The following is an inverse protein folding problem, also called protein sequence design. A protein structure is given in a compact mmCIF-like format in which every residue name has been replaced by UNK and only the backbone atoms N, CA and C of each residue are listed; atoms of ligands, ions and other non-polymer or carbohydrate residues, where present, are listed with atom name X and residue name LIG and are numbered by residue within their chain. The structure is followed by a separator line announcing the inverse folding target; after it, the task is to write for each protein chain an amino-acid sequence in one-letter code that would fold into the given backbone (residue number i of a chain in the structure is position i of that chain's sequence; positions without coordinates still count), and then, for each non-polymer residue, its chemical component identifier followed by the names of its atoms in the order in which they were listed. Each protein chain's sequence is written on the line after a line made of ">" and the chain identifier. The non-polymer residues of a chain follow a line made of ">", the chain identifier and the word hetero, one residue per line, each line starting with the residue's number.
data_IF_818570327415
#
_entry.id   IF_818570327415
#
_cell.length_a   1.000
_cell.length_b   1.000
_cell.length_c   1.000
_cell.angle_alpha   90.00
_cell.angle_beta   90.00
_cell.angle_gamma   90.00
#
_symmetry.space_group_name_H-M   'P 1'
#
loop_
_entity.id
_entity.type
_entity.pdbx_description
1 polymer ?
#
# COMPACT_ATOMS: atom_id res chain seq x y z
N UNK A 1 4.89 4.31 26.84
CA UNK A 1 3.82 4.32 25.38
C UNK A 1 2.94 3.36 25.40
N UNK A 2 2.13 2.83 25.08
CA UNK A 2 0.98 1.54 24.65
C UNK A 2 1.68 1.22 23.35
N UNK A 3 1.70 0.08 22.84
CA UNK A 3 1.75 -0.06 21.53
C UNK A 3 0.71 -1.40 20.93
N UNK A 4 0.29 -1.30 19.64
CA UNK A 4 -1.12 -2.22 19.30
C UNK A 4 -0.55 -2.60 18.86
N UNK A 5 -0.97 -4.17 18.19
CA UNK A 5 -0.62 -4.87 17.21
C UNK A 5 -1.76 -5.85 16.43
N UNK A 6 -2.00 -6.10 15.49
CA UNK A 6 -3.13 -7.45 15.09
C UNK A 6 -1.84 -8.42 13.98
N UNK A 7 -2.71 -9.46 13.97
CA UNK A 7 -1.85 -10.62 13.27
C UNK A 7 -2.70 -10.81 12.09
N UNK A 8 -1.84 -11.26 10.68
CA UNK A 8 -2.83 -11.95 10.08
C UNK A 8 -1.68 -13.10 9.30
N UNK A 9 -2.67 -14.11 9.17
CA UNK A 9 -2.20 -15.46 8.74
C UNK A 9 -2.14 -14.91 6.74
N UNK A 10 -0.78 -15.13 6.48
CA UNK A 10 -0.01 -15.53 5.14
C UNK A 10 0.10 -16.64 4.58
N UNK A 11 -1.26 -16.88 3.78
CA UNK A 11 -1.14 -18.09 3.13
C UNK A 11 -0.01 -18.82 2.02
N UNK A 12 0.51 -19.83 1.95
CA UNK A 12 2.03 -19.88 1.12
C UNK A 12 1.50 -19.74 -0.24
N UNK A 13 2.94 -18.34 0.22
CA UNK A 13 2.83 -16.82 -1.06
C UNK A 13 2.40 -15.82 -1.17
N UNK A 14 1.39 -15.54 -0.55
CA UNK A 14 0.48 -14.45 0.05
C UNK A 14 1.78 -13.24 0.29
N UNK A 15 1.46 -12.41 0.15
CA UNK A 15 2.35 -11.27 0.76
C UNK A 15 1.58 -10.00 1.31
N UNK A 16 0.99 -9.74 2.80
CA UNK A 16 0.45 -8.43 2.45
C UNK A 16 1.50 -7.53 2.87
N UNK A 17 0.71 -6.11 2.99
CA UNK A 17 1.05 -4.73 3.11
C UNK A 17 0.12 -3.81 3.39
N UNK A 18 0.69 -3.57 4.36
CA UNK A 18 -0.63 -2.92 5.10
C UNK A 18 -0.55 -1.54 5.33
N UNK A 19 -1.19 -0.36 4.89
CA UNK A 19 -1.19 1.66 5.18
C UNK A 19 -2.23 1.92 6.30
N UNK A 20 -1.45 2.94 7.08
CA UNK A 20 -2.60 3.61 7.83
C UNK A 20 -3.16 4.91 6.83
N UNK A 21 -4.05 4.86 6.76
CA UNK A 21 -4.39 6.32 6.49
C UNK A 21 -4.62 7.30 7.15
N UNK A 22 -3.58 8.63 7.35
CA UNK A 22 -3.90 9.79 8.14
C UNK A 22 -4.54 10.71 7.19
N UNK A 23 -5.55 11.51 8.27
CA UNK A 23 -6.27 12.84 7.87
C UNK A 23 -5.61 13.69 8.59
N UNK A 24 -4.95 14.84 7.69
CA UNK A 24 -4.79 15.86 8.05
C UNK A 24 -5.76 17.27 7.79
N UNK A 25 -5.84 18.55 8.05
CA UNK A 25 -6.64 19.54 8.02
C UNK A 25 -5.44 20.62 7.86
N UNK A 26 -5.64 21.20 6.24
CA UNK A 26 -4.69 21.78 6.61
C UNK A 26 -5.53 23.28 5.68
N UNK A 27 -5.76 24.33 5.82
CA UNK A 27 -5.85 25.62 5.98
C UNK A 27 -7.85 25.32 5.88
N UNK A 28 -7.90 25.71 5.02
CA UNK A 28 -9.64 24.87 4.46
C UNK A 28 -9.76 23.47 3.87
N UNK A 29 -8.45 22.59 3.71
CA UNK A 29 -8.71 21.17 2.93
C UNK A 29 -8.63 20.43 4.04
N UNK A 30 -8.87 18.90 3.37
CA UNK A 30 -8.43 17.91 4.60
C UNK A 30 -7.40 17.06 3.12
N UNK A 31 -6.19 16.61 3.48
CA UNK A 31 -4.84 15.60 3.03
C UNK A 31 -5.44 14.41 3.56
N UNK A 32 -5.15 13.69 2.91
CA UNK A 32 -4.85 12.12 3.02
C UNK A 32 -2.96 11.55 2.65
N UNK A 33 -2.38 11.29 3.93
CA UNK A 33 -1.41 10.91 3.93
C UNK A 33 -1.33 9.47 4.08
N UNK A 34 -0.86 8.61 3.29
CA UNK A 34 -0.87 7.09 3.94
C UNK A 34 1.13 6.61 3.96
N UNK A 35 0.86 5.95 5.25
CA UNK A 35 2.50 5.46 5.95
C UNK A 35 2.16 3.76 5.70
N UNK A 36 3.00 3.10 5.52
CA UNK A 36 3.25 1.87 5.73
C UNK A 36 3.20 1.46 6.80
N UNK A 37 2.34 0.85 7.36
CA UNK A 37 2.72 -0.26 8.61
C UNK A 37 3.67 -1.14 8.87
N UNK A 38 4.28 -1.06 10.21
CA UNK A 38 5.86 -1.75 9.80
C UNK A 38 5.24 -3.43 10.53
N UNK A 39 5.71 -4.24 10.27
CA UNK A 39 5.45 -5.89 10.32
C UNK A 39 6.96 -6.44 10.82
N UNK A 40 6.79 -7.77 11.05
CA UNK A 40 7.87 -8.70 11.64
C UNK A 40 6.96 -9.91 11.59
N UNK A 41 7.77 -10.96 10.76
CA UNK A 41 7.07 -12.70 10.68
C UNK A 41 7.24 -13.31 11.92
N UNK A 42 6.22 -13.97 12.30
CA UNK A 42 6.40 -14.63 13.61
C UNK A 42 5.70 -16.13 13.12
N UNK A 43 6.69 -16.61 12.34
CA UNK A 43 6.78 -18.08 11.68
C UNK A 43 6.00 -19.08 12.69
N UNK A 44 4.92 -19.76 12.03
CA UNK A 44 4.31 -21.12 12.02
C UNK A 44 4.77 -22.29 11.41
N UNK A 45 4.86 -23.45 12.12
CA UNK A 45 5.62 -24.81 10.89
C UNK A 45 4.63 -25.15 9.68
N UNK A 46 3.20 -24.56 9.48
CA UNK A 46 2.79 -24.55 7.90
C UNK A 46 2.35 -23.28 7.41
N UNK A 47 2.39 -22.10 8.25
CA UNK A 47 1.65 -20.76 7.88
C UNK A 47 2.60 -19.68 8.28
N UNK A 48 2.86 -18.36 7.31
CA UNK A 48 3.64 -17.31 7.91
C UNK A 48 2.50 -16.53 8.64
N UNK A 49 3.00 -16.34 9.88
CA UNK A 49 2.03 -14.74 10.60
C UNK A 49 3.02 -13.91 10.87
N UNK A 50 2.35 -12.89 9.82
CA UNK A 50 2.56 -11.72 9.79
C UNK A 50 2.08 -10.61 11.36
N UNK A 51 2.29 -9.81 11.93
CA UNK A 51 2.32 -9.30 12.54
C UNK A 51 2.59 -7.79 12.75
N UNK A 52 1.25 -6.89 12.38
CA UNK A 52 1.40 -5.28 12.45
C UNK A 52 1.71 -4.58 13.48
N UNK A 53 2.18 -3.81 13.76
CA UNK A 53 2.60 -2.96 14.72
C UNK A 53 2.53 -1.76 14.20
N UNK A 54 1.81 -1.01 15.52
CA UNK A 54 1.20 0.58 15.57
C UNK A 54 1.07 1.12 16.73
N UNK A 55 1.29 2.21 16.25
CA UNK A 55 2.03 3.23 17.85
C UNK A 55 0.24 3.76 18.07
N UNK A 56 -0.33 3.97 17.28
CA UNK A 56 -1.93 4.88 17.65
C UNK A 56 -3.25 3.28 16.82
N UNK A 57 -4.42 3.86 17.41
CA UNK A 57 -5.60 3.22 16.80
C UNK A 57 -6.72 4.03 16.18
N UNK A 58 -8.07 3.96 16.05
CA UNK A 58 -9.10 4.43 15.45
C UNK A 58 -8.10 5.13 14.38
N UNK A 59 -7.75 4.63 13.54
CA UNK A 59 -7.38 4.98 11.90
C UNK A 59 -8.09 3.87 10.89
N UNK A 60 -7.99 4.62 9.43
CA UNK A 60 -8.18 3.61 8.72
C UNK A 60 -7.16 2.58 8.32
N UNK A 61 -7.59 1.49 7.42
CA UNK A 61 -6.35 1.31 6.73
C UNK A 61 -6.45 0.48 5.74
N UNK A 62 -5.70 1.10 4.44
CA UNK A 62 -5.32 0.32 2.90
C UNK A 62 -4.73 -1.16 3.12
N UNK A 63 -5.36 -1.51 3.12
CA UNK A 63 -4.87 -3.27 3.08
C UNK A 63 -4.69 -3.43 1.18
N UNK A 64 -3.34 -3.85 1.24
CA UNK A 64 -2.97 -4.78 -0.11
C UNK A 64 -2.50 -6.45 0.18
N UNK A 65 -2.69 -7.45 -0.54
CA UNK A 65 -2.35 -8.59 -0.30
C UNK A 65 -1.74 -8.90 -1.90
N UNK A 66 -0.44 -9.61 -1.92
CA UNK A 66 0.01 -9.38 -3.79
C UNK A 66 -0.04 -11.32 -3.44
N UNK A 67 0.30 -11.97 -4.63
CA UNK A 67 0.25 -13.63 -4.62
C UNK A 67 0.25 -13.79 -6.22
N UNK A 68 1.15 -14.25 -6.40
CA UNK A 68 1.60 -14.25 -7.64
C UNK A 68 1.58 -13.59 -9.01
N UNK A 69 0.46 -13.52 -9.94
CA UNK A 69 -0.19 -12.64 -10.95
C UNK A 69 -1.01 -11.93 -10.44
N UNK A 70 -1.57 -11.87 -9.43
CA UNK A 70 -2.78 -11.22 -8.71
C UNK A 70 -1.92 -9.94 -7.32
N UNK A 71 -3.53 -8.60 -7.66
CA UNK A 71 -3.26 -8.09 -6.20
C UNK A 71 -4.31 -7.85 -5.56
N UNK A 72 -5.26 -7.71 -4.21
CA UNK A 72 -5.83 -7.67 -3.71
C UNK A 72 -5.78 -6.25 -2.84
N UNK A 73 -6.88 -5.63 -3.35
CA UNK A 73 -7.11 -4.17 -2.19
C UNK A 73 -8.24 -4.08 -1.65
N UNK A 74 -8.26 -3.97 -0.27
CA UNK A 74 -9.30 -4.41 0.64
C UNK A 74 -9.28 -2.65 1.97
N UNK A 75 -10.24 -2.15 2.12
CA UNK A 75 -10.18 -1.36 2.99
C UNK A 75 -10.86 -1.48 4.52
N UNK A 76 -10.69 -1.01 5.49
CA UNK A 76 -11.07 -1.35 6.59
C UNK A 76 -10.58 -0.13 8.31
N UNK A 77 -10.67 -0.53 9.04
CA UNK A 77 -10.42 0.66 10.29
C UNK A 77 -9.68 -0.38 11.61
N UNK A 78 -8.96 0.23 12.32
CA UNK A 78 -8.45 -0.23 13.26
C UNK A 78 -8.73 -0.28 14.93
N UNK A 79 -9.49 -0.31 16.06
CA UNK A 79 -10.12 0.22 17.02
C UNK A 79 -8.88 -0.27 18.35
N UNK A 80 -9.21 0.08 19.45
CA UNK A 80 -8.31 -0.45 20.29
C UNK A 80 -9.34 -2.20 20.57
N UNK A 81 -9.72 -2.71 20.36
CA UNK A 81 -10.14 -4.21 20.31
C UNK A 81 -9.86 -4.75 19.12
N UNK A 82 -10.28 -4.43 17.81
CA UNK A 82 -10.29 -5.42 16.66
C UNK A 82 -9.97 -4.44 15.66
N UNK A 83 -9.49 -5.23 14.35
CA UNK A 83 -9.22 -4.88 12.96
C UNK A 83 -10.79 -4.92 12.56
N UNK A 84 -11.25 -4.07 11.86
CA UNK A 84 -12.82 -4.68 11.15
C UNK A 84 -12.37 -4.02 9.85
N UNK A 85 -12.22 -5.02 8.67
CA UNK A 85 -11.97 -4.61 7.33
C UNK A 85 -13.26 -5.28 6.35
N UNK A 86 -13.39 -4.79 5.06
CA UNK A 86 -14.44 -5.16 4.67
C UNK A 86 -14.59 -6.28 3.75
N UNK A 87 -15.75 -7.28 3.53
CA UNK A 87 -15.79 -8.69 3.38
C UNK A 87 -15.87 -8.54 1.88
N UNK A 88 -15.58 -7.19 1.40
CA UNK A 88 -15.85 -7.18 -0.61
C UNK A 88 -14.60 -6.22 -0.66
N UNK A 89 -13.29 -7.17 -0.69
CA UNK A 89 -12.31 -6.44 -1.46
C UNK A 89 -12.06 -6.48 -3.00
N UNK A 90 -11.37 -5.85 -3.23
CA UNK A 90 -11.60 -5.80 -4.90
C UNK A 90 -10.13 -6.06 -5.30
N UNK A 91 -10.21 -7.33 -6.24
CA UNK A 91 -8.62 -7.62 -6.87
C UNK A 91 -8.46 -7.75 -8.37
N UNK A 92 -7.15 -8.22 -8.93
CA UNK A 92 -7.33 -8.14 -10.09
C UNK A 92 -6.20 -9.25 -10.54
N UNK A 93 -6.00 -9.81 -11.39
CA UNK A 93 -5.17 -10.65 -12.52
C UNK A 93 -4.84 -9.54 -13.06
N UNK A 94 -2.60 -9.52 -13.11
CA UNK A 94 -2.82 -8.71 -14.65
C UNK A 94 -1.75 -10.19 -15.21
N UNK A 95 -1.63 -9.30 -16.63
CA UNK A 95 -0.60 -10.12 -17.83
C UNK A 95 0.43 -10.20 -17.18
N UNK A 96 1.14 -11.14 -18.03
CA UNK A 96 2.47 -11.71 -18.62
C UNK A 96 2.62 -9.67 -19.11
N UNK A 97 3.21 -8.60 -17.96
CA UNK A 97 4.13 -7.68 -18.67
C UNK A 97 4.98 -7.52 -18.90
N UNK A 98 5.75 -7.37 -20.16
CA UNK A 98 7.30 -7.24 -20.52
C UNK A 98 7.98 -6.57 -19.72
N UNK A 99 8.61 -7.27 -19.44
CA UNK A 99 9.66 -7.21 -18.13
C UNK A 99 11.25 -6.58 -18.63
N UNK A 100 11.82 -5.29 -18.71
CA UNK A 100 12.94 -4.82 -19.43
C UNK A 100 14.10 -5.88 -18.83
N UNK A 101 14.93 -5.91 -19.88
CA UNK A 101 16.50 -6.45 -19.31
C UNK A 101 17.18 -5.54 -18.92
N UNK A 102 17.04 -4.18 -18.83
CA UNK A 102 18.08 -3.18 -18.53
C UNK A 102 17.42 -2.68 -17.08
N UNK A 103 18.56 -1.65 -16.63
CA UNK A 103 17.93 -0.98 -15.31
C UNK A 103 16.87 0.36 -16.05
N UNK A 104 15.39 0.31 -15.06
CA UNK A 104 14.76 1.02 -15.49
C UNK A 104 14.67 2.61 -14.35
N UNK A 105 13.87 3.36 -14.84
CA UNK A 105 13.14 4.35 -13.63
C UNK A 105 11.98 4.90 -13.88
N UNK A 106 11.05 4.50 -12.71
CA UNK A 106 9.96 5.30 -12.70
C UNK A 106 10.13 6.82 -12.25
N UNK A 107 9.69 7.82 -12.59
CA UNK A 107 9.94 8.96 -11.82
C UNK A 107 8.58 10.14 -12.21
N UNK A 108 8.31 10.85 -11.33
CA UNK A 108 7.08 11.63 -11.14
C UNK A 108 7.48 12.92 -10.69
N UNK A 109 6.76 13.75 -10.96
CA UNK A 109 6.69 15.41 -10.34
C UNK A 109 5.68 15.17 -8.90
N UNK A 110 6.66 15.16 -7.82
CA UNK A 110 5.89 14.84 -6.49
C UNK A 110 4.64 16.35 -6.56
N UNK A 111 3.75 16.25 -5.66
CA UNK A 111 2.75 17.14 -5.47
C UNK A 111 2.55 17.02 -3.75
N UNK A 112 1.85 17.76 -3.26
CA UNK A 112 1.84 17.84 -1.36
C UNK A 112 0.91 16.57 -1.34
N UNK A 113 -0.35 16.56 -2.34
CA UNK A 113 -1.30 15.59 -2.21
C UNK A 113 -1.12 14.06 -2.63
N UNK A 114 0.19 14.38 -3.66
CA UNK A 114 0.81 13.02 -4.69
C UNK A 114 1.63 11.76 -3.83
N UNK A 115 1.03 10.89 -3.23
CA UNK A 115 2.30 9.98 -3.15
C UNK A 115 2.22 9.08 -3.92
N UNK A 116 2.98 8.29 -5.42
CA UNK A 116 2.79 7.00 -5.67
C UNK A 116 3.64 6.26 -4.70
N UNK A 117 2.96 4.77 -4.26
CA UNK A 117 3.82 3.85 -3.93
C UNK A 117 4.47 2.48 -5.22
N UNK A 118 5.84 2.23 -5.20
CA UNK A 118 5.59 1.37 -6.03
C UNK A 118 6.36 -0.16 -5.42
N UNK A 119 6.09 -0.77 -5.54
CA UNK A 119 5.91 -2.21 -5.09
C UNK A 119 6.52 -3.33 -5.92
N UNK A 120 7.73 -3.46 -5.61
CA UNK A 120 8.08 -5.04 -6.10
C UNK A 120 7.29 -6.62 -5.80
N UNK A 121 6.47 -6.71 -6.89
CA UNK A 121 5.65 -7.50 -6.62
C UNK A 121 6.27 -9.16 -6.41
N UNK A 122 7.36 -9.49 -6.36
CA UNK A 122 8.01 -10.65 -6.34
C UNK A 122 8.68 -10.54 -4.72
N UNK A 123 8.76 -9.53 -4.50
CA UNK A 123 9.37 -9.17 -2.88
C UNK A 123 8.16 -8.84 -1.60
N UNK A 124 7.00 -8.07 -2.48
CA UNK A 124 6.25 -7.29 -1.90
C UNK A 124 6.71 -6.06 -0.97
N UNK A 125 8.15 -5.85 -0.97
CA UNK A 125 8.77 -4.59 -0.66
C UNK A 125 8.51 -3.18 -1.30
N UNK A 126 8.32 -2.06 -0.92
CA UNK A 126 8.27 -1.10 -1.72
C UNK A 126 9.53 -0.26 -2.36
N UNK A 127 10.07 -0.12 -2.90
CA UNK A 127 10.95 0.73 -3.39
C UNK A 127 11.40 1.89 -2.97
N UNK A 128 12.96 2.33 -2.66
CA UNK A 128 13.31 3.34 -2.01
C UNK A 128 13.32 4.66 -3.16
N UNK A 129 12.17 5.59 -2.74
CA UNK A 129 12.20 6.77 -3.20
C UNK A 129 13.56 7.55 -2.95
N UNK A 130 14.18 8.32 -4.37
CA UNK A 130 15.02 9.16 -4.30
C UNK A 130 14.55 10.69 -5.31
N UNK A 131 15.08 11.69 -4.30
CA UNK A 131 14.29 13.13 -4.43
C UNK A 131 14.94 13.53 -5.24
N UNK A 132 15.43 13.86 -6.56
CA UNK A 132 16.04 15.06 -7.68
C UNK A 132 15.89 15.99 -8.22
N UNK A 133 16.89 17.41 -8.44
CA UNK A 133 16.35 18.29 -9.01
C UNK A 133 17.46 17.97 -10.20
N UNK A 134 16.24 18.38 -11.30
CA UNK A 134 16.82 18.90 -12.37
C UNK A 134 16.48 20.10 -13.62
N UNK A 135 16.95 20.98 -14.49
CA UNK A 135 16.59 22.17 -14.21
C UNK A 135 15.65 22.82 -13.54
N UNK A 136 16.15 22.99 -12.38
CA UNK A 136 15.38 23.35 -11.44
C UNK A 136 13.78 22.84 -10.99
N UNK A 137 13.51 21.86 -11.29
CA UNK A 137 11.95 20.99 -11.25
C UNK A 137 12.32 19.99 -9.84
N UNK A 138 11.77 19.30 -9.08
CA UNK A 138 11.69 18.43 -8.54
C UNK A 138 11.13 17.19 -9.28
N UNK A 139 11.75 15.76 -8.97
CA UNK A 139 11.13 14.69 -9.14
C UNK A 139 11.62 13.60 -8.15
N UNK A 140 10.48 12.54 -8.03
CA UNK A 140 10.62 11.33 -7.28
C UNK A 140 11.26 10.41 -8.19
N UNK A 141 12.15 9.48 -8.11
CA UNK A 141 12.68 8.73 -8.77
C UNK A 141 12.73 7.07 -7.90
N UNK A 142 12.28 6.29 -8.38
CA UNK A 142 12.46 4.72 -8.26
C UNK A 142 13.50 4.17 -9.35
N UNK A 143 14.49 3.20 -8.58
CA UNK A 143 14.70 2.53 -10.03
C UNK A 143 14.40 1.09 -9.66
N UNK A 144 13.38 0.55 -11.09
CA UNK A 144 13.18 -0.27 -11.32
C UNK A 144 14.19 -1.63 -12.09
N UNK A 145 14.83 -3.11 -11.44
CA UNK A 145 15.02 -3.47 -11.34
C UNK A 145 14.75 -4.68 -12.86
N UNK A 146 15.84 -4.79 -13.17
CA UNK A 146 15.92 -6.05 -14.93
C UNK A 146 14.69 -7.48 -14.21
N UNK A 147 13.98 -8.06 -15.02
CA UNK A 147 13.12 -9.07 -15.04
C UNK A 147 12.28 -9.49 -13.72
N UNK A 148 11.86 -8.05 -12.97
CA UNK A 148 10.91 -7.72 -12.30
C UNK A 148 9.43 -6.74 -12.89
N UNK A 149 8.32 -7.38 -11.84
CA UNK A 149 7.42 -6.95 -12.05
C UNK A 149 7.07 -5.50 -10.91
N UNK A 150 6.40 -4.80 -10.91
CA UNK A 150 6.41 -3.44 -10.13
C UNK A 150 4.34 -3.00 -10.02
N UNK A 151 4.14 -2.77 -8.78
CA UNK A 151 3.39 -2.48 -9.06
C UNK A 151 2.99 -0.68 -8.36
N UNK A 152 2.39 0.03 -8.64
CA UNK A 152 1.92 1.30 -8.91
C UNK A 152 1.00 1.56 -8.12
N UNK A 153 0.80 2.11 -6.67
CA UNK A 153 -0.53 2.46 -5.85
C UNK A 153 -0.64 4.24 -5.36
N UNK A 154 -1.40 4.88 -5.94
CA UNK A 154 -1.68 5.97 -5.12
C UNK A 154 -3.26 6.03 -4.67
N UNK A 155 -2.97 6.98 -3.62
CA UNK A 155 -4.18 7.59 -3.10
C UNK A 155 -4.24 8.55 -2.99
N UNK A 156 -5.55 9.04 -3.73
CA UNK A 156 -5.79 10.20 -3.70
C UNK A 156 -7.41 10.48 -2.82
N UNK A 157 -7.58 12.15 -2.87
CA UNK A 157 -8.59 12.65 -2.66
C UNK A 157 -8.96 13.29 -3.56
N UNK A 158 -10.32 13.37 -3.97
CA UNK A 158 -11.23 14.45 -4.94
C UNK A 158 -12.76 14.34 -4.45
N UNK A 159 -13.26 14.21 -5.28
CA UNK A 159 -15.00 14.09 -4.99
C UNK A 159 -15.55 13.01 -3.93
N UNK A 160 -14.40 11.76 -4.10
CA UNK A 160 -14.84 10.55 -3.31
C UNK A 160 -12.76 10.26 -3.10
N UNK A 161 -12.59 9.08 -2.32
CA UNK A 161 -11.52 8.66 -1.73
C UNK A 161 -10.83 7.54 -2.83
N UNK A 162 -10.34 7.80 -3.61
CA UNK A 162 -9.68 6.58 -4.51
C UNK A 162 -8.25 6.32 -4.73
N UNK A 163 -8.30 5.21 -4.75
CA UNK A 163 -6.98 3.89 -4.82
C UNK A 163 -6.78 3.92 -6.39
N UNK A 164 -6.00 4.79 -6.80
CA UNK A 164 -5.66 4.00 -7.91
C UNK A 164 -4.60 3.29 -7.79
N UNK A 165 -4.83 2.34 -8.60
CA UNK A 165 -3.56 1.08 -8.88
C UNK A 165 -3.70 0.72 -10.46
N UNK A 166 -2.55 0.48 -10.69
CA UNK A 166 -2.14 -0.21 -12.06
C UNK A 166 -0.26 -0.84 -11.92
N UNK A 167 -0.37 -1.89 -12.79
CA UNK A 167 1.32 -2.20 -13.09
C UNK A 167 1.73 -1.34 -13.55
N UNK A 168 3.24 -0.77 -13.19
CA UNK A 168 4.38 -0.28 -14.45
C UNK A 168 4.12 -0.83 -15.49
N UNK A 169 4.38 -0.54 -16.84
CA UNK A 169 4.49 -1.04 -18.18
C UNK A 169 5.55 -0.26 -18.46
N UNK A 170 6.41 -0.66 -19.13
CA UNK A 170 8.00 -0.18 -19.44
C UNK A 170 7.83 0.18 -21.11
N UNK A 171 8.15 1.61 -21.58
CA UNK A 171 7.84 1.95 -22.73
C UNK A 171 9.15 2.77 -23.38
N UNK A 172 9.97 2.11 -24.62
CA UNK A 172 10.76 2.45 -24.98
C UNK A 172 10.53 4.04 -25.76
N UNK A 173 11.16 5.05 -25.24
CA UNK A 173 10.74 6.32 -25.92
C UNK A 173 12.20 7.17 -26.60
N UNK A 174 12.81 7.54 -27.42
CA UNK A 174 13.90 7.81 -27.79
C UNK A 174 14.60 7.26 -27.43
N UNK A 175 14.99 6.03 -27.64
CA UNK A 175 16.25 5.36 -26.63
C UNK A 175 16.15 4.78 -25.26
N UNK A 176 15.91 5.66 -24.53
CA UNK A 176 14.83 5.67 -23.11
C UNK A 176 14.00 4.94 -23.15
N UNK A 177 14.16 4.04 -22.03
CA UNK A 177 12.66 3.63 -21.51
C UNK A 177 12.24 4.02 -20.44
N UNK A 178 10.80 4.24 -20.05
CA UNK A 178 9.86 4.78 -19.37
C UNK A 178 9.14 4.00 -18.00
N UNK A 179 9.02 3.80 -17.41
CA UNK A 179 8.22 3.15 -16.24
C UNK A 179 6.76 4.24 -16.32
N UNK A 180 5.59 3.93 -17.07
CA UNK A 180 4.80 4.60 -16.73
C UNK A 180 3.21 3.76 -16.16
N UNK A 181 2.18 3.84 -15.73
CA UNK A 181 0.60 2.69 -14.90
C UNK A 181 0.49 2.92 -16.17
N UNK A 182 0.21 1.64 -16.67
CA UNK A 182 -1.06 0.98 -17.99
C UNK A 182 -2.06 1.50 -17.82
N UNK A 183 -2.45 2.42 -18.87
CA UNK A 183 -4.18 2.85 -18.64
C UNK A 183 -5.05 1.87 -18.72
N UNK A 184 -5.17 0.82 -19.34
CA UNK A 184 -5.72 -0.53 -19.79
C UNK A 184 -5.53 -1.36 -18.33
N UNK A 185 -4.44 -1.70 -17.68
CA UNK A 185 -4.82 -2.44 -16.47
C UNK A 185 -5.05 -1.96 -15.09
N UNK A 186 -4.52 0.23 -15.60
CA UNK A 186 -5.32 0.96 -14.25
C UNK A 186 -6.49 0.86 -13.74
N UNK A 187 -6.60 0.20 -12.41
CA UNK A 187 -7.73 0.59 -11.68
C UNK A 187 -8.16 1.67 -10.63
N UNK A 188 -9.06 2.38 -11.03
CA UNK A 188 -9.68 3.35 -10.11
C UNK A 188 -10.62 2.79 -8.86
N UNK A 189 -10.14 2.40 -7.54
CA UNK A 189 -11.18 1.83 -6.84
C UNK A 189 -11.88 2.82 -5.93
N UNK A 190 -13.11 3.18 -5.76
CA UNK A 190 -14.08 3.84 -4.87
C UNK A 190 -13.25 3.28 -3.32
N UNK A 191 -12.58 4.03 -2.69
CA UNK A 191 -12.28 3.27 -1.25
C UNK A 191 -13.57 3.27 -0.35
N UNK A 192 -14.22 4.41 -0.27
CA UNK A 192 -15.57 4.64 0.43
C UNK A 192 -16.38 3.52 0.17
N UNK A 193 -16.87 2.84 -0.49
CA UNK A 193 -17.44 1.80 -0.78
C UNK A 193 -16.47 0.30 -0.04
N UNK A 194 -15.79 0.50 0.27
CA UNK A 194 -15.45 -0.53 1.29
C UNK A 194 -15.74 -0.45 3.06
N UNK A 195 -15.39 1.80 2.95
CA UNK A 195 -16.15 1.32 4.46
C UNK A 195 -17.74 1.08 4.45
N UNK A 196 -17.88 1.56 3.59
CA UNK A 196 -19.62 1.71 3.42
C UNK A 196 -20.70 -0.04 3.73
N UNK A 197 -19.79 -1.22 2.93
CA UNK A 197 -19.44 -2.29 2.86
C UNK A 197 -19.62 -2.82 4.39
N UNK A 198 -18.74 -2.63 4.84
CA UNK A 198 -18.84 -2.55 6.78
C UNK A 198 -19.75 -2.07 7.55
N UNK A 199 -20.13 -1.00 7.30
CA UNK A 199 -21.09 -0.06 7.80
C UNK A 199 -22.68 -1.02 7.67
N UNK A 200 -22.63 -2.14 6.41
CA UNK A 200 -23.86 -2.64 6.27
C UNK A 200 -23.62 -4.35 7.01
N UNK A 201 -22.52 -4.00 7.28
CA UNK A 201 -22.23 -5.73 8.40
C UNK A 201 -21.48 -6.66 7.31
N UNK A 202 -21.04 -6.37 6.53
CA UNK A 202 -20.04 -7.36 5.47
C UNK A 202 -18.90 -6.17 5.77
N UNK A 203 -18.32 -7.28 7.09
CA UNK A 203 -17.26 -7.29 7.88
C UNK A 203 -16.21 -8.28 8.51
N UNK A 204 -15.07 -8.61 8.36
CA UNK A 204 -14.39 -9.37 8.79
C UNK A 204 -13.76 -8.76 10.21
N UNK A 205 -13.44 -9.28 11.17
CA UNK A 205 -13.16 -8.63 12.31
C UNK A 205 -11.58 -9.45 13.14
N UNK A 206 -10.76 -9.23 13.37
CA UNK A 206 -9.41 -9.27 13.49
C UNK A 206 -8.97 -8.77 15.29
N UNK A 207 -8.59 -9.70 16.13
CA UNK A 207 -8.52 -9.09 17.59
C UNK A 207 -6.93 -7.98 17.52
N UNK A 208 -7.14 -7.29 17.95
CA UNK A 208 -6.20 -6.40 18.65
C UNK A 208 -5.88 -6.36 19.88
N UNK A 209 -3.59 -6.88 20.08
CA UNK A 209 -3.51 -6.78 21.16
C UNK A 209 -2.66 -5.79 21.51
N UNK A 210 -2.67 -5.15 22.76
CA UNK A 210 -2.27 -4.11 23.32
C UNK A 210 -1.10 -4.80 24.28
N UNK A 211 0.13 -3.95 23.76
CA UNK A 211 1.30 -3.79 24.84
C UNK A 211 1.42 -2.49 25.45
N UNK A 212 1.31 -3.00 26.86
CA UNK A 212 1.73 -1.48 27.95
C UNK A 212 2.88 -1.62 28.44
N UNK A 213 3.85 -0.54 27.77
CA UNK A 213 4.96 -0.45 28.64
C UNK A 213 5.11 0.49 29.92
N UNK A 214 5.26 -0.21 31.05
CA UNK A 214 5.25 0.04 32.08
C UNK A 214 7.02 0.57 32.30
N UNK A 215 6.86 1.66 31.99
CA UNK A 215 8.74 2.34 32.35
C UNK A 215 8.39 2.49 34.09
N UNK A 216 9.00 1.84 34.27
CA UNK A 216 9.48 1.29 35.42
C UNK A 216 10.99 2.56 36.03
N UNK A 217 10.40 3.63 35.79
CA UNK A 217 11.54 4.65 36.68
C UNK A 217 12.44 3.91 37.83
N UNK A 218 13.67 3.72 38.01
CA UNK A 218 14.54 3.07 38.99
C UNK A 218 15.08 4.20 39.47
#
# INVERSE_FOLDING_TARGET
>A
MSKFSFKITENSGVKNIIYQIDKEKKENDIIYKITRVKSKIITNEDYIIKEFMMDDVNKELLLLSVWKDKYIINGGYVNDKELVVSSKPKGAKYTNIETNTDIEYFSYTPSEDRKIIIINLDTAEELKEKKIIDEGKEYIVCELKPNKKYLAIEFRFGSYRTVAVGICKFEKKNEKYYADIDPTEARRIDYNLFIESINKDMSKKIPVSKEINYDIEK
#
